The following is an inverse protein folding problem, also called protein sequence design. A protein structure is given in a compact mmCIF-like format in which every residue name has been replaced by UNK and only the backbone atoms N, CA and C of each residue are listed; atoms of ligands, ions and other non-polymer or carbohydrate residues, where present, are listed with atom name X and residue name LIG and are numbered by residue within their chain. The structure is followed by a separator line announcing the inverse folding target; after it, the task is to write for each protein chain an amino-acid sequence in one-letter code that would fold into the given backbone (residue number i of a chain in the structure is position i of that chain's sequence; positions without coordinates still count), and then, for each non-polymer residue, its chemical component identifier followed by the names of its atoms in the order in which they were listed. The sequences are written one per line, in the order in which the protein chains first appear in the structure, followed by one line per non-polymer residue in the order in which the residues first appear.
data_IF_136844900216
#
_entry.id   IF_136844900216
#
_cell.length_a   1.000
_cell.length_b   1.000
_cell.length_c   1.000
_cell.angle_alpha   90.00
_cell.angle_beta   90.00
_cell.angle_gamma   90.00
#
_symmetry.space_group_name_H-M   'P 1'
#
loop_
_entity.id
_entity.type
_entity.pdbx_description
1 polymer ?
#
# COMPACT_ATOMS: atom_id res chain seq x y z
N UNK A 1 3.99 15.87 -9.42
CA UNK A 1 3.09 15.35 -9.02
C UNK A 1 3.02 14.63 -7.32
N UNK A 2 2.07 14.92 -6.85
CA UNK A 2 2.52 14.39 -5.16
C UNK A 2 2.39 13.17 -4.87
N UNK A 3 1.31 12.18 -5.74
CA UNK A 3 1.64 10.73 -5.47
C UNK A 3 1.99 10.23 -7.30
N UNK A 4 2.42 9.42 -7.28
CA UNK A 4 2.74 8.63 -8.35
C UNK A 4 2.61 7.06 -8.56
N UNK A 5 1.45 6.26 -9.52
CA UNK A 5 1.63 5.02 -9.10
C UNK A 5 2.86 4.23 -10.33
N UNK A 6 3.59 3.89 -9.11
CA UNK A 6 4.99 2.89 -10.00
C UNK A 6 4.26 1.58 -10.30
N UNK A 7 3.47 0.82 -9.73
CA UNK A 7 2.21 -0.49 -10.57
C UNK A 7 0.96 0.99 -10.84
N UNK A 8 0.82 0.61 -12.29
CA UNK A 8 0.00 1.10 -12.76
C UNK A 8 -1.76 0.49 -12.15
N UNK A 9 -2.11 -1.14 -11.82
CA UNK A 9 -2.52 -2.04 -11.83
C UNK A 9 -3.26 -1.69 -10.44
N UNK A 10 -1.98 -1.25 -9.34
CA UNK A 10 -2.58 -0.80 -7.89
C UNK A 10 -3.29 0.34 -7.84
N UNK A 11 -4.62 0.21 -6.92
CA UNK A 11 -5.47 1.38 -7.24
C UNK A 11 -4.84 2.57 -5.80
N UNK A 12 -5.18 3.77 -6.44
CA UNK A 12 -4.70 5.14 -5.24
C UNK A 12 -5.12 4.63 -3.89
N UNK A 13 -3.99 5.45 -2.90
CA UNK A 13 -4.54 4.83 -1.76
C UNK A 13 -5.72 5.75 -1.47
N UNK A 14 -6.65 5.21 -0.74
CA UNK A 14 -8.03 5.72 -0.21
C UNK A 14 -8.23 5.87 1.28
N UNK A 15 -9.00 6.51 1.80
CA UNK A 15 -9.74 6.73 2.90
C UNK A 15 -10.86 5.86 3.31
N UNK A 16 -11.11 4.83 4.69
CA UNK A 16 -12.09 4.22 4.28
C UNK A 16 -13.63 4.91 4.54
N UNK A 17 -12.94 6.18 5.59
CA UNK A 17 -14.52 6.96 5.89
C UNK A 17 -14.10 8.74 5.91
N UNK A 18 -14.92 9.59 5.45
CA UNK A 18 -14.68 11.04 5.23
C UNK A 18 -14.30 11.20 7.13
N UNK A 19 -13.02 11.77 7.05
CA UNK A 19 -12.43 12.55 7.92
C UNK A 19 -11.00 11.67 8.64
N UNK A 20 -11.44 10.55 7.86
CA UNK A 20 -9.78 9.73 8.52
C UNK A 20 -8.61 10.09 8.04
N UNK A 21 -7.64 9.82 9.65
CA UNK A 21 -6.44 10.64 9.45
C UNK A 21 -5.25 9.82 8.35
N UNK A 22 -5.70 8.63 7.96
CA UNK A 22 -4.76 8.32 6.81
C UNK A 22 -5.16 7.04 5.92
N UNK A 23 -4.77 7.11 5.25
CA UNK A 23 -4.80 6.27 3.21
C UNK A 23 -4.50 4.82 3.86
N UNK A 24 -5.43 3.86 3.20
CA UNK A 24 -5.39 2.56 3.09
C UNK A 24 -4.18 2.28 1.77
N UNK A 25 -3.09 1.30 2.30
CA UNK A 25 -2.21 1.04 1.37
C UNK A 25 -2.34 -0.22 1.18
N UNK A 26 -2.03 -1.09 -0.15
CA UNK A 26 -2.13 -2.33 -0.64
C UNK A 26 -0.35 -3.09 -0.74
N UNK A 27 -0.40 -4.18 -0.86
CA UNK A 27 0.90 -4.70 -1.25
C UNK A 27 0.51 -4.97 -2.61
N UNK A 28 1.54 -5.06 -3.94
CA UNK A 28 1.24 -5.70 -5.16
C UNK A 28 1.93 -6.90 -4.93
N UNK A 29 2.15 -8.09 -4.25
CA UNK A 29 2.71 -9.47 -3.87
C UNK A 29 2.06 -9.76 -2.71
N UNK A 30 1.85 -11.33 -2.78
CA UNK A 30 1.54 -11.88 -1.60
C UNK A 30 2.51 -12.31 -1.07
N UNK A 31 2.61 -12.39 0.54
CA UNK A 31 3.36 -12.83 1.30
C UNK A 31 2.76 -13.95 2.63
N UNK A 32 3.30 -15.04 2.44
CA UNK A 32 3.34 -15.68 3.96
C UNK A 32 4.51 -15.31 5.07
N UNK A 33 4.21 -15.65 6.05
CA UNK A 33 4.82 -14.82 7.58
C UNK A 33 4.99 -15.67 8.65
N UNK A 34 5.82 -16.45 8.70
CA UNK A 34 6.10 -17.48 10.13
C UNK A 34 5.95 -16.79 11.24
N UNK A 35 5.80 -17.28 12.38
CA UNK A 35 5.69 -16.74 13.71
C UNK A 35 7.25 -15.71 13.74
N UNK A 36 7.53 -14.45 14.08
CA UNK A 36 8.51 -13.73 14.39
C UNK A 36 8.98 -13.30 13.27
N UNK A 37 8.54 -13.44 12.18
CA UNK A 37 9.18 -13.14 10.80
C UNK A 37 8.75 -11.73 10.64
N UNK A 38 9.49 -11.25 9.77
CA UNK A 38 9.10 -9.79 8.69
C UNK A 38 9.59 -9.66 7.21
N UNK A 39 8.57 -8.97 6.81
CA UNK A 39 9.16 -8.46 5.47
C UNK A 39 8.65 -6.87 5.24
N UNK A 40 9.48 -6.56 4.26
CA UNK A 40 9.53 -5.46 3.95
C UNK A 40 8.65 -5.53 2.15
N UNK A 41 7.34 -5.41 2.33
CA UNK A 41 6.32 -5.29 0.89
C UNK A 41 6.55 -4.12 -0.17
N UNK A 42 6.69 -3.84 -1.36
CA UNK A 42 6.21 -2.84 -1.85
C UNK A 42 4.70 -2.71 -1.87
N UNK A 43 4.31 -1.42 -2.38
CA UNK A 43 3.05 -0.75 -2.19
C UNK A 43 2.65 -0.13 -3.77
N UNK A 44 3.33 -0.44 -4.29
CA UNK A 44 3.14 0.24 -5.94
C UNK A 44 3.12 1.73 -5.85
N UNK A 45 2.93 2.34 -5.31
CA UNK A 45 3.37 4.27 -4.83
C UNK A 45 4.43 4.20 -4.58
N UNK A 46 4.53 5.69 -4.92
CA UNK A 46 5.44 6.76 -5.03
C UNK A 46 5.24 8.45 -4.23
N UNK A 47 6.05 8.64 -3.07
CA UNK A 47 4.96 10.20 -3.12
C UNK A 47 6.45 11.36 -2.73
#
# INVERSE_FOLDING_TARGET
MLIRRVDPEVPLPAYAHPGDAGADLRTTVGCELAPGERAVLPTGVSV
#
